data_IF_217931616005
#
_entry.id   IF_217931616005
#
_cell.length_a   1.000
_cell.length_b   1.000
_cell.length_c   1.000
_cell.angle_alpha   90.00
_cell.angle_beta   90.00
_cell.angle_gamma   90.00
#
_symmetry.space_group_name_H-M   'P 1'
#
loop_
_entity.id
_entity.type
_entity.pdbx_description
1 polymer ?
#
# COMPACT_ATOMS: atom_id res chain seq x y z
N UNK A 1 27.95 -6.97 37.06
CA UNK A 1 27.83 -6.01 35.86
C UNK A 1 28.02 -6.60 34.51
N UNK A 2 27.35 -7.10 33.87
CA UNK A 2 27.59 -7.78 32.64
C UNK A 2 26.41 -7.26 31.66
N UNK A 3 26.71 -7.15 30.19
CA UNK A 3 25.79 -6.12 29.28
C UNK A 3 24.74 -7.38 29.07
N UNK A 4 24.34 -8.70 29.15
CA UNK A 4 23.76 -9.69 28.86
C UNK A 4 21.87 -9.70 29.65
N UNK A 5 21.95 -9.37 30.78
CA UNK A 5 20.90 -9.39 31.20
C UNK A 5 20.20 -7.86 31.09
N UNK A 6 20.77 -6.57 30.02
CA UNK A 6 20.22 -5.84 29.82
C UNK A 6 19.44 -5.89 28.84
N UNK A 7 19.64 -6.76 27.87
CA UNK A 7 19.38 -7.45 26.41
C UNK A 7 17.87 -8.01 26.61
N UNK A 8 17.80 -8.53 27.76
CA UNK A 8 16.80 -9.28 28.26
C UNK A 8 15.70 -8.64 28.93
N UNK A 9 15.88 -7.44 29.51
CA UNK A 9 14.90 -6.26 30.01
C UNK A 9 13.88 -5.95 28.67
N UNK A 10 12.48 -6.59 29.50
CA UNK A 10 11.37 -6.19 28.71
C UNK A 10 10.88 -5.13 28.04
N UNK A 11 11.73 -3.79 28.71
CA UNK A 11 11.71 -2.75 28.05
C UNK A 11 12.87 -2.36 27.09
N UNK A 12 13.76 -3.42 26.68
CA UNK A 12 14.70 -2.63 25.62
C UNK A 12 14.27 -2.70 24.10
N UNK A 13 14.85 -1.91 23.75
CA UNK A 13 14.87 -1.12 22.33
C UNK A 13 14.14 -2.49 21.35
N UNK A 14 15.39 -3.40 21.36
CA UNK A 14 15.77 -5.07 21.19
C UNK A 14 13.95 -5.47 21.16
N UNK A 15 13.11 -5.65 22.15
CA UNK A 15 12.21 -6.44 22.33
C UNK A 15 10.67 -5.73 21.41
N UNK A 16 11.31 -4.71 21.20
CA UNK A 16 10.44 -3.77 20.86
C UNK A 16 10.09 -4.03 19.03
N UNK A 17 11.74 -3.97 18.36
CA UNK A 17 11.89 -4.47 17.08
C UNK A 17 11.50 -6.14 16.95
N UNK A 18 11.66 -7.19 18.13
CA UNK A 18 11.23 -8.31 17.90
C UNK A 18 9.43 -8.46 17.60
N UNK A 19 8.82 -7.84 18.52
CA UNK A 19 7.70 -7.70 18.46
C UNK A 19 7.03 -7.02 16.99
N UNK A 20 7.64 -5.75 16.30
CA UNK A 20 7.51 -5.74 15.14
C UNK A 20 7.54 -7.10 14.43
N UNK A 21 8.12 -7.37 14.42
CA UNK A 21 8.93 -8.45 13.08
C UNK A 21 7.71 -9.83 13.51
N UNK A 22 7.53 -9.79 14.79
CA UNK A 22 6.12 -11.32 14.78
C UNK A 22 4.62 -10.65 14.26
N UNK A 23 4.68 -9.11 14.71
CA UNK A 23 3.48 -8.54 14.07
C UNK A 23 3.58 -8.79 12.73
N UNK A 24 4.25 -8.22 12.19
CA UNK A 24 4.65 -8.18 10.87
C UNK A 24 4.34 -9.82 9.91
N UNK A 25 4.98 -10.65 10.48
CA UNK A 25 4.45 -12.05 9.72
C UNK A 25 3.22 -12.36 10.08
N UNK A 26 3.10 -12.21 11.37
CA UNK A 26 0.98 -12.23 11.38
C UNK A 26 0.48 -11.69 10.68
N UNK A 27 0.72 -10.48 10.14
CA UNK A 27 -0.55 -9.49 9.23
C UNK A 27 0.35 -9.76 7.65
N UNK A 28 1.62 -10.46 7.59
CA UNK A 28 1.19 -11.29 5.89
C UNK A 28 0.58 -12.60 6.03
N UNK A 29 0.57 -13.56 6.72
CA UNK A 29 0.31 -14.65 6.55
C UNK A 29 -1.04 -14.44 6.45
N UNK A 30 -1.87 -13.20 7.33
CA UNK A 30 -3.27 -12.61 7.37
C UNK A 30 -3.57 -12.34 6.30
N UNK A 31 -2.81 -11.35 5.45
CA UNK A 31 -2.58 -11.09 4.29
C UNK A 31 -3.20 -11.79 3.34
N UNK A 32 -1.98 -13.24 3.04
CA UNK A 32 -2.15 -13.86 2.21
C UNK A 32 -3.38 -14.80 2.05
N UNK A 33 -3.68 -15.09 3.37
CA UNK A 33 -4.89 -15.90 3.32
C UNK A 33 -5.94 -15.62 3.14
N UNK A 34 -6.24 -13.85 3.40
CA UNK A 34 -7.20 -13.20 2.87
C UNK A 34 -7.37 -12.66 1.57
N UNK A 35 -6.41 -12.97 1.19
CA UNK A 35 -6.14 -12.29 -0.53
C UNK A 35 -6.38 -13.63 -1.39
N UNK A 36 -6.27 -14.76 -1.08
CA UNK A 36 -6.75 -16.32 -1.68
C UNK A 36 -7.90 -16.04 -3.01
N UNK A 37 -9.09 -15.33 -2.21
CA UNK A 37 -10.37 -15.13 -3.42
C UNK A 37 -9.69 -13.35 -3.95
N UNK A 38 -9.42 -13.67 -5.24
CA UNK A 38 -9.60 -12.32 -5.82
C UNK A 38 -10.13 -10.68 -5.29
N UNK A 39 -11.20 -11.24 -5.42
CA UNK A 39 -12.17 -10.44 -5.45
C UNK A 39 -11.67 -9.41 -3.30
N UNK A 40 -10.82 -9.99 -2.45
CA UNK A 40 -10.73 -9.64 -1.29
C UNK A 40 -9.67 -8.78 -1.23
N UNK A 41 -8.72 -9.01 -2.47
CA UNK A 41 -7.53 -8.02 -2.14
C UNK A 41 -7.42 -6.70 -1.62
N UNK A 42 -8.32 -5.95 -1.98
CA UNK A 42 -8.84 -4.84 -1.82
C UNK A 42 -9.05 -4.88 -0.12
N UNK A 43 -9.79 -5.81 0.14
CA UNK A 43 -10.33 -5.24 1.43
C UNK A 43 -9.15 -6.12 2.33
N UNK A 44 -7.88 -6.76 2.28
CA UNK A 44 -7.23 -7.46 2.50
C UNK A 44 -5.71 -6.38 2.77
N UNK A 45 -6.04 -5.68 1.71
CA UNK A 45 -4.57 -4.53 1.50
C UNK A 45 -5.32 -3.53 2.08
N UNK A 46 -6.20 -3.31 2.43
CA UNK A 46 -6.87 -2.45 3.30
C UNK A 46 -6.87 -2.19 4.63
N UNK A 47 -7.17 -3.38 4.74
CA UNK A 47 -6.95 -4.04 6.60
C UNK A 47 -5.41 -3.88 6.83
N UNK A 48 -4.59 -4.72 6.12
CA UNK A 48 -3.04 -4.65 6.19
C UNK A 48 -2.76 -2.95 6.42
N UNK A 49 -2.70 -2.10 5.76
CA UNK A 49 -2.26 -1.12 5.76
C UNK A 49 -2.83 -0.05 7.14
N UNK A 50 -3.98 -0.30 7.57
CA UNK A 50 -4.80 0.13 9.07
C UNK A 50 -4.14 -0.28 10.02
N UNK A 51 -3.47 -1.71 9.67
CA UNK A 51 -3.08 -2.70 11.34
C UNK A 51 -1.83 -2.17 11.04
N UNK A 52 -0.86 -1.63 9.74
CA UNK A 52 0.06 -1.24 10.23
C UNK A 52 0.30 0.23 10.65
N UNK A 53 -0.76 0.88 10.44
CA UNK A 53 -0.78 2.76 10.91
C UNK A 53 -1.64 1.94 12.15
N UNK A 54 -1.88 1.63 12.92
CA UNK A 54 -2.12 0.87 14.25
C UNK A 54 -1.01 1.07 15.08
N UNK A 55 -0.05 0.11 14.45
CA UNK A 55 1.33 -0.33 15.22
C UNK A 55 1.91 0.68 15.13
N UNK A 56 2.38 1.58 13.99
CA UNK A 56 2.97 3.15 14.24
C UNK A 56 2.18 3.92 14.98
N UNK A 57 1.44 3.78 15.62
CA UNK A 57 0.66 4.94 16.30
C UNK A 57 0.74 4.36 17.66
N UNK A 58 1.31 2.74 17.74
CA UNK A 58 1.48 2.41 19.88
C UNK A 58 0.52 2.14 19.86
N UNK A 59 -0.99 1.64 19.30
CA UNK A 59 -2.12 1.83 19.89
C UNK A 59 -2.07 0.41 20.13
N UNK A 60 -1.92 0.21 21.56
CA UNK A 60 -1.90 -1.36 22.18
C UNK A 60 -3.52 -2.03 21.71
N UNK A 61 -2.62 -3.67 21.31
CA UNK A 61 -3.91 -3.99 21.11
C UNK A 61 -3.98 -5.49 19.74
N UNK A 62 -4.35 -6.90 20.24
CA UNK A 62 -4.21 -7.99 19.68
C UNK A 62 -4.08 -7.31 17.71
N UNK A 63 -2.99 -8.09 17.30
CA UNK A 63 -3.15 -7.35 15.71
C UNK A 63 -4.13 -8.41 14.66
N UNK A 64 -3.99 -9.32 14.98
CA UNK A 64 -5.34 -10.14 14.67
C UNK A 64 -6.48 -9.68 14.95
N UNK A 65 -7.07 -9.06 15.79
CA UNK A 65 -8.56 -8.88 16.28
C UNK A 65 -8.38 -7.55 15.22
N UNK A 66 -7.40 -6.66 15.19
CA UNK A 66 -7.84 -5.19 14.93
C UNK A 66 -7.91 -5.33 13.03
N UNK A 67 -6.95 -6.61 12.35
CA UNK A 67 -6.94 -6.74 10.80
C UNK A 67 -8.30 -6.99 10.59
N UNK A 68 -8.81 -7.81 11.45
CA UNK A 68 -10.08 -8.36 10.62
C UNK A 68 -11.13 -7.61 11.26
N UNK A 69 -11.10 -6.71 12.19
CA UNK A 69 -12.17 -5.79 12.59
C UNK A 69 -11.69 -4.54 11.30
N UNK A 70 -10.72 -4.07 10.73
CA UNK A 70 -10.24 -3.35 9.79
C UNK A 70 -11.09 -3.97 8.77
N UNK A 71 -10.82 -5.32 8.32
CA UNK A 71 -11.21 -6.19 6.90
C UNK A 71 -13.39 -6.17 7.06
N UNK A 72 -13.41 -6.56 8.16
CA UNK A 72 -15.20 -6.30 8.16
C UNK A 72 -15.40 -5.04 7.84
N UNK A 73 -14.90 -3.76 8.55
CA UNK A 73 -15.68 -2.71 7.92
C UNK A 73 -15.52 -2.09 6.98
N UNK A 74 -14.38 -1.89 6.48
CA UNK A 74 -13.97 -1.63 5.38
C UNK A 74 -13.98 -2.64 3.78
N UNK A 75 -14.28 -3.49 4.25
CA UNK A 75 -14.86 -4.83 3.35
C UNK A 75 -15.60 -4.11 1.65
N UNK A 76 -16.69 -3.49 1.92
CA UNK A 76 -17.45 -3.17 1.08
C UNK A 76 -16.86 -2.23 0.10
N UNK A 77 -16.37 -1.01 0.69
CA UNK A 77 -15.45 0.19 0.53
C UNK A 77 -14.47 0.22 -0.59
N UNK A 78 -13.77 -1.25 -0.04
CA UNK A 78 -12.18 -1.57 -0.39
C UNK A 78 -12.40 -2.02 -1.69
N UNK A 79 -12.87 -2.86 -1.54
CA UNK A 79 -13.49 -3.79 -2.61
C UNK A 79 -13.84 -3.21 -3.60
N UNK A 80 -14.89 -2.33 -3.86
CA UNK A 80 -15.37 -1.68 -4.86
C UNK A 80 -14.00 -0.53 -5.57
N UNK A 81 -13.81 0.19 -4.34
CA UNK A 81 -12.52 0.79 -4.95
C UNK A 81 -11.32 0.45 -5.66
N UNK A 82 -11.04 -0.79 -5.33
CA UNK A 82 -10.22 -1.98 -5.99
C UNK A 82 -10.46 -2.29 -7.15
N UNK A 83 -11.86 -3.03 -7.28
CA UNK A 83 -12.13 -3.42 -8.78
C UNK A 83 -12.25 -2.47 -9.53
N UNK A 84 -12.77 -1.21 -9.46
CA UNK A 84 -12.78 0.10 -10.16
C UNK A 84 -11.64 0.49 -10.52
N UNK A 85 -10.54 0.69 -9.85
CA UNK A 85 -9.04 0.86 -9.92
C UNK A 85 -8.74 -0.30 -10.83
N UNK A 86 -8.93 -1.54 -10.58
CA UNK A 86 -8.62 -2.53 -11.50
C UNK A 86 -8.86 -2.94 -12.77
N UNK A 87 -10.25 -2.11 -13.20
CA UNK A 87 -11.25 -2.30 -14.23
C UNK A 87 -10.11 -0.75 -14.61
N UNK A 88 -10.11 0.05 -14.60
CA UNK A 88 -9.22 1.33 -15.20
C UNK A 88 -8.12 0.54 -15.61
N UNK A 89 -7.17 -0.28 -14.64
CA UNK A 89 -5.85 -0.17 -14.95
C UNK A 89 -6.07 -1.27 -16.30
N UNK A 90 -6.77 -2.10 -16.37
CA UNK A 90 -7.22 -2.86 -17.63
C UNK A 90 -7.69 -2.33 -18.53
N UNK A 91 -7.86 -1.35 -19.11
CA UNK A 91 -8.83 -0.61 -19.79
C UNK A 91 -7.44 0.31 -20.22
N UNK A 92 -6.52 1.02 -19.60
CA UNK A 92 -5.46 1.61 -19.57
C UNK A 92 -4.53 0.64 -20.56
N UNK A 93 -4.00 -0.43 -19.94
CA UNK A 93 -3.48 -1.94 -20.23
C UNK A 93 -3.84 -2.35 -21.75
N UNK A 94 -5.23 -2.20 -22.00
CA UNK A 94 -5.42 -2.58 -23.33
C UNK A 94 -5.40 -1.03 -24.51
N UNK A 95 -5.43 -0.10 -24.13
CA UNK A 95 -5.05 1.09 -24.80
C UNK A 95 -3.76 0.94 -25.24
N UNK A 96 -2.88 1.00 -24.20
CA UNK A 96 -1.09 0.88 -24.44
C UNK A 96 -1.13 0.39 -25.83
N UNK A 97 -1.39 -1.25 -25.65
CA UNK A 97 -1.39 -2.31 -26.70
C UNK A 97 -1.64 -1.85 -28.09
N UNK A 98 -3.19 -1.64 -27.97
CA UNK A 98 -3.86 -0.48 -29.48
C UNK A 98 -3.05 0.67 -30.32
N UNK A 99 -2.28 1.33 -29.09
CA UNK A 99 -1.89 2.38 -30.06
C UNK A 99 -0.57 2.42 -30.79
N UNK A 100 -0.06 1.44 -30.85
CA UNK A 100 1.17 0.58 -31.99
C UNK A 100 0.45 0.98 -33.29
N UNK A 101 -0.72 0.61 -33.70
CA UNK A 101 -1.62 0.79 -34.94
C UNK A 101 -2.30 1.95 -35.44
N UNK A 102 -1.55 2.67 -35.10
CA UNK A 102 -2.16 4.62 -35.11
C UNK A 102 -1.40 5.28 -35.84
N UNK A 103 -1.33 6.29 -36.60
CA UNK A 103 -0.56 7.51 -37.31
C UNK A 103 0.35 7.78 -35.72
N UNK A 104 1.59 8.27 -36.18
CA UNK A 104 2.90 8.82 -35.43
C UNK A 104 2.31 9.66 -34.70
N UNK A 105 1.24 10.54 -34.75
CA UNK A 105 0.95 12.06 -34.15
C UNK A 105 -0.09 11.35 -32.90
N UNK A 106 -1.05 11.08 -33.97
CA UNK A 106 -1.87 9.76 -32.55
C UNK A 106 -2.03 9.18 -31.54
N UNK A 107 -0.89 8.48 -32.03
CA UNK A 107 -0.14 7.30 -31.52
C UNK A 107 0.63 8.09 -30.22
N UNK A 108 1.42 9.35 -30.50
CA UNK A 108 1.97 10.41 -29.25
C UNK A 108 1.14 11.05 -28.25
N UNK A 109 0.08 11.05 -28.96
CA UNK A 109 -1.35 11.75 -27.89
C UNK A 109 -1.49 10.82 -27.17
N UNK A 110 -2.16 10.06 -27.64
CA UNK A 110 -2.65 8.68 -26.91
C UNK A 110 -1.97 8.41 -25.79
N UNK A 111 -0.61 7.96 -26.02
CA UNK A 111 0.64 6.91 -25.59
C UNK A 111 0.71 7.99 -24.16
N UNK A 112 1.08 9.42 -24.14
CA UNK A 112 1.15 10.55 -23.59
C UNK A 112 -0.33 10.66 -22.94
N UNK A 113 -1.31 10.70 -23.05
CA UNK A 113 -2.60 10.31 -21.87
C UNK A 113 -2.66 9.85 -20.96
N UNK A 114 -2.49 8.17 -22.08
CA UNK A 114 -2.79 6.66 -20.93
C UNK A 114 -1.33 6.70 -19.74
N UNK A 115 0.11 7.68 -19.96
CA UNK A 115 1.26 7.81 -18.85
C UNK A 115 0.89 8.21 -17.68
N UNK A 116 -0.01 9.75 -18.06
CA UNK A 116 -0.65 10.57 -17.43
C UNK A 116 -1.45 9.86 -16.38
N UNK A 117 -2.93 8.96 -17.15
CA UNK A 117 -3.59 8.24 -17.05
C UNK A 117 -2.76 7.35 -15.67
N UNK A 118 -2.20 6.35 -16.24
CA UNK A 118 -1.20 5.33 -15.29
C UNK A 118 -0.46 6.26 -14.06
N UNK A 119 -0.26 7.05 -13.84
CA UNK A 119 0.65 7.67 -12.85
C UNK A 119 -0.67 8.31 -11.86
N UNK A 120 -1.88 8.83 -12.28
CA UNK A 120 -3.17 8.96 -11.61
C UNK A 120 -3.35 7.66 -10.50
N UNK A 121 -3.36 6.65 -11.52
CA UNK A 121 -3.78 5.40 -10.87
C UNK A 121 -3.17 5.14 -9.91
N UNK A 122 -1.76 5.09 -10.35
CA UNK A 122 -0.57 4.31 -8.91
C UNK A 122 -0.55 5.07 -7.80
N UNK A 123 -0.54 6.65 -7.99
CA UNK A 123 -1.32 7.75 -6.67
C UNK A 123 -2.31 7.15 -5.88
N UNK A 124 -3.18 6.37 -6.55
CA UNK A 124 -4.98 6.33 -5.76
C UNK A 124 -4.91 5.27 -5.29
N UNK A 125 -3.57 3.93 -6.20
CA UNK A 125 -3.07 2.84 -5.24
C UNK A 125 -2.62 2.99 -4.05
N UNK A 126 -1.43 3.46 -4.13
CA UNK A 126 -0.19 3.96 -2.96
C UNK A 126 -1.38 4.60 -1.56
N UNK A 127 -1.83 5.60 -2.11
CA UNK A 127 -2.51 6.25 -0.52
C UNK A 127 -3.84 5.45 -0.48
N UNK A 128 -4.60 5.53 -1.86
CA UNK A 128 -6.20 5.07 -1.46
C UNK A 128 -6.69 3.81 -0.41
N UNK A 129 -6.15 3.15 -0.33
CA UNK A 129 -6.55 2.04 0.64
C UNK A 129 -5.83 2.51 2.05
N UNK A 130 -5.21 3.40 2.69
CA UNK A 130 -4.65 3.99 3.78
C UNK A 130 -5.48 5.10 3.84
N UNK A 131 -5.88 5.72 2.94
CA UNK A 131 -7.09 6.81 3.20
C UNK A 131 -8.25 6.05 3.59
N UNK A 132 -8.85 4.65 2.89
CA UNK A 132 -10.14 4.12 3.13
C UNK A 132 -10.20 3.80 4.45
N UNK A 133 -9.53 3.35 5.11
CA UNK A 133 -8.96 2.85 6.66
C UNK A 133 -8.95 3.57 7.43
N UNK A 134 -9.00 5.41 7.02
CA UNK A 134 -8.65 6.29 8.15
C UNK A 134 -9.88 7.26 8.39
N UNK A 135 -10.51 7.22 7.11
CA UNK A 135 -11.71 8.45 6.74
C UNK A 135 -13.04 7.72 5.95
N UNK A 136 -13.93 7.47 7.05
CA UNK A 136 -15.32 7.47 6.06
C UNK A 136 -15.60 8.60 5.00
N UNK A 137 -15.33 8.42 3.61
CA UNK A 137 -15.69 9.04 2.45
C UNK A 137 -16.48 8.15 1.82
N UNK A 138 -17.38 9.52 0.43
CA UNK A 138 -17.61 8.60 -0.27
C UNK A 138 -16.52 8.44 -1.68
N UNK A 139 -16.47 7.40 -2.36
CA UNK A 139 -16.15 7.09 -3.82
C UNK A 139 -15.19 8.35 -4.24
N UNK A 140 -16.41 9.45 -4.70
CA UNK A 140 -16.04 10.66 -5.10
C UNK A 140 -14.83 11.70 -4.57
N UNK A 141 -15.37 11.51 -3.06
CA UNK A 141 -14.53 12.42 -2.56
C UNK A 141 -13.09 11.96 -1.87
N UNK A 142 -13.16 10.65 -1.76
CA UNK A 142 -12.29 10.06 -1.65
C UNK A 142 -10.52 10.46 -2.80
N UNK A 143 -11.38 9.88 -4.38
CA UNK A 143 -10.58 10.26 -5.25
C UNK A 143 -9.89 11.57 -5.54
N UNK A 144 -11.18 12.67 -5.14
CA UNK A 144 -10.46 14.12 -4.85
C UNK A 144 -9.67 14.50 -3.90
N UNK A 145 -10.20 13.71 -2.80
CA UNK A 145 -9.04 14.43 -1.73
C UNK A 145 -7.43 13.86 -1.67
N UNK A 146 -7.74 12.49 -2.48
CA UNK A 146 -6.77 11.99 -2.45
C UNK A 146 -5.55 12.16 -3.90
N UNK A 147 -6.02 13.18 -4.57
CA UNK A 147 -5.00 13.96 -5.77
C UNK A 147 -5.09 15.01 -4.92
N UNK A 148 -5.34 15.68 -4.18
CA UNK A 148 -5.43 17.08 -3.56
C UNK A 148 -3.84 16.53 -2.94
N UNK A 149 -3.83 15.71 -2.16
CA UNK A 149 -2.72 14.96 -0.71
C UNK A 149 -1.73 14.49 -1.77
N UNK A 150 -1.72 14.09 -2.83
CA UNK A 150 -0.36 13.56 -3.84
C UNK A 150 0.13 14.70 -4.29
N UNK A 151 -0.62 15.83 -4.71
CA UNK A 151 -0.35 17.30 -5.40
C UNK A 151 0.69 18.00 -4.03
N UNK A 152 -0.31 18.11 -3.11
CA UNK A 152 0.42 18.93 -1.92
C UNK A 152 1.89 17.76 -1.35
N UNK A 153 1.88 17.00 -1.38
CA UNK A 153 2.84 16.32 -0.39
C UNK A 153 3.85 15.61 -1.78
N UNK A 154 4.06 16.10 -3.08
CA UNK A 154 4.73 15.77 -4.05
C UNK A 154 6.06 14.90 -3.91
N UNK A 155 6.95 15.13 -3.00
CA UNK A 155 7.66 14.67 -2.88
C UNK A 155 7.81 13.30 -2.38
N UNK A 156 7.00 12.87 -1.59
CA UNK A 156 6.75 11.84 -1.01
C UNK A 156 6.14 10.81 -1.77
N UNK A 157 4.68 11.20 -2.32
CA UNK A 157 4.28 11.03 -3.48
C UNK A 157 5.44 10.40 -4.48
N UNK A 158 6.22 11.09 -5.23
CA UNK A 158 7.52 10.82 -5.88
C UNK A 158 8.29 9.44 -5.14
N UNK A 159 8.14 9.44 -4.07
CA UNK A 159 9.34 8.67 -3.81
C UNK A 159 8.65 7.00 -3.26
N UNK A 160 6.95 7.14 -2.74
CA UNK A 160 6.15 6.08 -2.79
C UNK A 160 6.36 5.62 -4.28
N UNK A 161 6.13 6.42 -5.43
CA UNK A 161 5.73 5.82 -6.63
C UNK A 161 7.31 5.45 -7.28
N UNK A 162 8.11 5.55 -7.17
CA UNK A 162 9.82 5.13 -6.92
C UNK A 162 10.19 3.77 -6.33
N UNK A 163 9.76 3.72 -5.18
CA UNK A 163 9.85 2.88 -4.38
C UNK A 163 9.04 1.53 -4.51
N UNK A 164 7.87 1.53 -4.44
CA UNK A 164 6.57 0.55 -5.33
C UNK A 164 7.20 -0.21 -6.57
N UNK A 165 7.68 1.15 -7.84
CA UNK A 165 8.04 1.06 -9.22
C UNK A 165 9.51 0.08 -9.35
N UNK A 166 10.23 0.42 -8.37
CA UNK A 166 11.36 -0.37 -7.97
C UNK A 166 11.12 -1.63 -7.69
N UNK A 167 10.69 -2.25 -6.97
CA UNK A 167 10.00 -3.69 -6.46
C UNK A 167 9.64 -4.36 -7.61
N UNK A 168 8.42 -4.15 -8.04
CA UNK A 168 8.11 -4.05 -9.46
C UNK A 168 9.30 -4.62 -10.53
N UNK A 169 9.54 -3.39 -10.98
CA UNK A 169 10.66 -3.35 -11.87
C UNK A 169 11.31 -4.46 -11.69
N UNK A 170 12.53 -4.69 -10.50
CA UNK A 170 13.30 -5.59 -10.49
C UNK A 170 12.36 -7.40 -10.13
N UNK A 171 11.48 -7.69 -9.97
CA UNK A 171 10.72 -8.59 -10.03
C UNK A 171 10.56 -9.11 -11.19
N UNK A 172 10.78 -8.12 -12.51
CA UNK A 172 10.46 -8.49 -13.74
C UNK A 172 12.02 -8.83 -14.31
N UNK A 173 13.05 -8.05 -13.55
CA UNK A 173 14.23 -8.64 -14.19
C UNK A 173 14.98 -9.36 -14.72
N UNK A 174 14.62 -10.60 -14.00
CA UNK A 174 15.27 -12.04 -14.28
C UNK A 174 14.09 -12.85 -13.46
N UNK A 175 14.16 -13.91 -14.05
CA UNK A 175 13.35 -15.48 -13.70
C UNK A 175 14.13 -15.64 -12.08
N UNK A 176 15.68 -15.32 -11.68
CA UNK A 176 16.01 -15.25 -10.74
C UNK A 176 15.52 -14.19 -9.26
N UNK A 177 15.02 -13.13 -9.96
CA UNK A 177 14.88 -12.23 -9.18
C UNK A 177 13.30 -12.45 -8.64
N UNK A 178 12.43 -12.67 -9.92
CA UNK A 178 10.92 -12.97 -9.83
C UNK A 178 10.91 -14.34 -8.58
N UNK A 179 11.63 -15.58 -8.65
CA UNK A 179 11.63 -16.24 -7.88
C UNK A 179 11.84 -16.15 -6.66
N UNK A 180 12.93 -15.31 -6.18
CA UNK A 180 13.41 -14.25 -5.12
C UNK A 180 12.08 -13.51 -4.07
N UNK A 181 12.03 -12.39 -5.10
CA UNK A 181 10.80 -11.83 -4.78
C UNK A 181 9.30 -12.80 -4.35
N UNK A 182 8.87 -13.90 -4.82
CA UNK A 182 7.92 -14.88 -4.09
C UNK A 182 7.99 -14.92 -2.80
N UNK A 183 9.40 -15.91 -3.36
CA UNK A 183 10.00 -16.03 -1.20
C UNK A 183 10.08 -14.86 -0.34
N UNK A 184 10.49 -13.46 -0.57
CA UNK A 184 10.58 -13.13 -0.20
C UNK A 184 8.92 -12.78 0.46
N UNK A 185 8.18 -12.28 -0.55
CA UNK A 185 6.65 -11.94 -0.12
C UNK A 185 5.99 -13.05 0.41
N UNK A 186 5.98 -13.70 0.24
CA UNK A 186 5.27 -15.17 1.22
C UNK A 186 6.00 -14.60 2.56
N UNK A 187 7.13 -15.11 2.79
CA UNK A 187 7.48 -15.03 4.41
C UNK A 187 7.81 -14.00 5.22
N UNK A 188 7.17 -12.36 4.30
CA UNK A 188 6.88 -11.11 4.96
C UNK A 188 6.83 -9.98 4.01
N UNK A 189 7.43 -10.06 3.04
CA UNK A 189 7.89 -9.49 2.20
C UNK A 189 6.49 -8.26 2.09
N UNK A 190 5.26 -8.64 1.74
CA UNK A 190 4.49 -7.95 1.83
C UNK A 190 3.73 -6.51 3.12
N UNK A 191 4.00 -7.49 3.88
CA UNK A 191 3.97 -6.57 5.28
C UNK A 191 5.09 -5.29 5.50
N UNK A 192 6.83 -6.00 5.18
CA UNK A 192 7.38 -4.92 5.13
C UNK A 192 7.21 -4.03 4.34
N UNK A 193 7.45 -4.50 2.65
CA UNK A 193 6.74 -3.35 1.70
C UNK A 193 5.86 -1.98 2.20
N UNK A 194 5.03 -2.78 2.94
CA UNK A 194 3.41 -1.77 3.16
C UNK A 194 3.80 -1.17 4.44
N UNK A 195 4.72 -1.53 5.72
CA UNK A 195 5.92 -0.99 6.64
C UNK A 195 6.14 0.66 5.87
N UNK A 196 7.05 0.42 5.02
CA UNK A 196 7.43 1.07 4.65
C UNK A 196 6.81 2.26 3.75
N UNK A 197 5.72 2.14 3.22
CA UNK A 197 4.51 3.26 2.67
C UNK A 197 4.29 3.52 3.95
N UNK A 198 3.16 3.02 4.68
CA UNK A 198 2.40 3.28 6.17
C UNK A 198 3.33 4.49 6.73
N UNK A 199 4.77 3.77 7.28
CA UNK A 199 5.65 5.27 7.83
C UNK A 199 5.71 6.20 6.80
N UNK A 200 5.81 6.34 5.48
CA UNK A 200 5.68 8.16 4.37
C UNK A 200 4.36 8.09 4.73
N UNK A 201 3.24 7.73 4.17
CA UNK A 201 1.94 7.60 4.42
C UNK A 201 1.60 8.34 5.90
N UNK A 202 1.85 7.75 7.11
CA UNK A 202 2.33 8.16 8.20
C UNK A 202 2.04 9.89 8.15
N UNK A 203 3.26 10.40 8.10
CA UNK A 203 3.95 11.34 8.02
C UNK A 203 3.16 12.82 7.29
N UNK A 204 2.80 12.12 6.24
CA UNK A 204 1.88 12.85 5.07
C UNK A 204 -0.10 13.63 6.23
N UNK A 205 0.10 12.04 6.50
CA UNK A 205 -1.74 12.37 7.19
C UNK A 205 -1.70 13.15 8.34
N UNK A 206 -0.61 12.94 9.69
CA UNK A 206 -0.11 13.94 10.45
C UNK A 206 0.16 14.74 10.04
N UNK A 207 1.07 15.41 8.84
CA UNK A 207 1.05 17.35 8.67
C UNK A 207 -0.37 17.70 8.63
N UNK A 208 -1.12 16.74 7.82
CA UNK A 208 -2.99 17.30 7.41
C UNK A 208 -3.45 17.61 8.19
N UNK A 209 -3.66 17.01 9.62
CA UNK A 209 -4.40 16.59 10.63
C UNK A 209 -3.90 17.83 11.79
N UNK A 210 -2.74 17.98 11.66
CA UNK A 210 -2.09 19.44 12.63
C UNK A 210 -2.93 20.60 12.05
N UNK A 211 -3.06 20.62 10.87
CA UNK A 211 -3.47 21.91 9.96
C UNK A 211 -4.95 22.16 9.86
N UNK A 212 -5.49 21.09 10.17
CA UNK A 212 -7.01 21.12 10.49
C UNK A 212 -7.29 21.38 12.22
N UNK A 213 -6.75 21.06 13.20
CA UNK A 213 -6.52 21.97 14.16
C UNK A 213 -5.94 22.55 14.77
#
# INVERSE_FOLDING_TARGET
MNKMGKLLNIDSSVMRIMALFADLIILNTLFILTSLPVITIGASFCALQTSLQKILHQKRGSVVKNYFKSFKINFKQATIFFTTLSLLTFILFCDFRLVGHLPLLLSFLMRTAAFIGTLILALLIVYGFSYIGRYKNSLKKTVYNLLLISIQNWFQSLFLLIFNGFIIYFSFTSPYALLTMIYFLTFGGFSVINLVNSIMIKQVFDRIERVTH
#
